data_IF_448082585426
#
_entry.id   IF_448082585426
#
_cell.length_a   1.000
_cell.length_b   1.000
_cell.length_c   1.000
_cell.angle_alpha   90.00
_cell.angle_beta   90.00
_cell.angle_gamma   90.00
#
_symmetry.space_group_name_H-M   'P 1'
#
loop_
_entity.id
_entity.type
_entity.pdbx_description
1 polymer ?
#
# COMPACT_ATOMS: atom_id res chain seq x y z
N UNK A 1 14.41 36.83 -5.95
CA UNK A 1 15.38 37.13 -6.41
C UNK A 1 16.00 36.19 -7.45
N UNK A 2 16.97 34.91 -7.53
CA UNK A 2 17.41 34.34 -7.94
C UNK A 2 16.26 33.93 -9.17
N UNK A 3 14.91 32.88 -8.45
CA UNK A 3 13.78 32.76 -9.30
C UNK A 3 13.44 33.45 -10.25
N UNK A 4 13.44 35.10 -9.78
CA UNK A 4 12.92 35.71 -10.67
C UNK A 4 13.78 36.11 -11.90
N UNK A 5 14.88 36.26 -11.61
CA UNK A 5 15.79 36.52 -12.55
C UNK A 5 16.05 35.45 -13.65
N UNK A 6 15.87 33.84 -13.21
CA UNK A 6 15.95 32.78 -14.07
C UNK A 6 14.49 33.19 -14.92
N UNK A 7 13.31 33.80 -14.30
CA UNK A 7 12.14 33.72 -15.00
C UNK A 7 12.77 34.89 -16.04
N UNK A 8 12.96 35.81 -16.16
CA UNK A 8 13.68 36.78 -16.40
C UNK A 8 14.02 36.67 -17.77
N UNK A 9 14.84 35.51 -18.00
CA UNK A 9 15.70 34.99 -19.22
C UNK A 9 15.09 33.71 -19.87
N UNK A 10 13.61 33.03 -19.10
CA UNK A 10 12.60 32.24 -19.57
C UNK A 10 11.87 32.93 -20.33
N UNK A 11 11.38 34.22 -20.90
CA UNK A 11 10.08 34.85 -21.27
C UNK A 11 9.69 34.52 -22.38
N UNK A 12 10.63 33.75 -23.21
CA UNK A 12 10.28 33.56 -24.41
C UNK A 12 10.37 31.98 -24.58
N UNK A 13 10.43 31.44 -23.57
CA UNK A 13 10.36 29.37 -23.32
C UNK A 13 8.42 29.47 -23.43
N UNK A 14 8.39 28.97 -24.44
CA UNK A 14 6.76 28.34 -25.05
C UNK A 14 6.15 27.16 -23.94
N UNK A 15 6.82 26.83 -23.06
CA UNK A 15 6.28 25.34 -22.45
C UNK A 15 6.42 25.93 -20.89
N UNK A 16 7.11 27.07 -20.63
CA UNK A 16 6.73 27.68 -19.47
C UNK A 16 5.09 28.01 -18.91
N UNK A 17 4.67 27.25 -17.88
CA UNK A 17 3.48 27.53 -17.24
C UNK A 17 3.02 28.72 -16.97
N UNK A 18 3.06 29.85 -17.57
CA UNK A 18 2.48 31.24 -16.93
C UNK A 18 1.77 31.42 -15.59
N UNK A 19 0.52 30.44 -16.04
CA UNK A 19 -0.67 30.62 -15.30
C UNK A 19 -0.45 30.40 -13.59
N UNK A 20 0.70 29.57 -13.56
CA UNK A 20 1.23 28.97 -12.45
C UNK A 20 2.26 30.07 -11.87
N UNK A 21 2.76 30.94 -12.38
CA UNK A 21 3.67 32.29 -12.22
C UNK A 21 3.10 33.33 -11.10
N UNK A 22 1.95 33.13 -10.66
CA UNK A 22 1.60 34.04 -9.71
C UNK A 22 2.26 34.19 -8.22
N UNK A 23 2.20 35.86 -7.90
CA UNK A 23 2.46 35.90 -6.40
C UNK A 23 2.34 35.04 -5.35
N UNK A 24 1.28 34.43 -4.91
CA UNK A 24 0.27 33.55 -4.30
C UNK A 24 1.37 31.90 -4.62
N UNK A 25 1.91 31.74 -6.06
CA UNK A 25 2.27 30.18 -5.71
C UNK A 25 3.83 30.23 -5.71
N UNK A 26 4.61 31.57 -5.77
CA UNK A 26 6.38 31.83 -5.23
C UNK A 26 6.57 31.44 -3.80
N UNK A 27 7.59 30.63 -3.93
CA UNK A 27 8.23 29.57 -2.85
C UNK A 27 7.11 28.86 -1.80
N UNK A 28 6.12 28.45 -3.18
CA UNK A 28 4.86 27.05 -2.54
C UNK A 28 5.01 26.04 -3.64
N UNK A 29 4.86 26.64 -4.74
CA UNK A 29 4.60 25.79 -6.39
C UNK A 29 6.03 25.84 -6.97
N UNK A 30 6.37 27.54 -7.67
CA UNK A 30 7.61 27.37 -8.11
C UNK A 30 8.77 28.14 -6.94
N UNK A 31 9.95 27.95 -7.27
CA UNK A 31 10.76 28.18 -6.27
C UNK A 31 12.62 28.26 -6.95
N UNK A 32 13.76 28.89 -6.46
CA UNK A 32 14.65 28.56 -6.67
C UNK A 32 15.75 28.82 -5.20
N UNK A 33 16.38 27.57 -5.21
CA UNK A 33 17.06 27.76 -3.50
C UNK A 33 18.38 26.80 -3.54
N UNK A 34 19.58 27.60 -2.85
CA UNK A 34 20.64 26.60 -2.65
C UNK A 34 21.14 25.37 -2.09
N UNK A 35 20.89 24.41 -2.13
CA UNK A 35 21.34 22.92 -1.86
C UNK A 35 22.26 23.05 -0.72
N UNK A 36 22.72 22.52 -0.03
CA UNK A 36 23.52 21.88 1.18
C UNK A 36 25.03 21.82 0.39
N UNK A 37 24.73 20.99 -0.62
CA UNK A 37 26.24 20.88 -1.48
C UNK A 37 26.35 21.91 -2.62
N UNK A 38 25.92 23.21 -2.32
CA UNK A 38 26.18 24.27 -3.39
C UNK A 38 25.14 24.94 -4.46
N UNK A 39 24.82 23.55 -4.87
CA UNK A 39 24.13 23.27 -6.12
C UNK A 39 22.74 23.81 -6.41
N UNK A 40 22.01 24.50 -7.11
CA UNK A 40 20.70 25.27 -7.39
C UNK A 40 19.98 24.21 -7.42
N UNK A 41 19.03 24.18 -6.60
CA UNK A 41 17.57 24.10 -6.78
C UNK A 41 16.83 25.11 -7.63
N UNK A 42 15.76 24.76 -8.49
CA UNK A 42 14.53 25.48 -9.23
C UNK A 42 14.19 24.50 -9.86
N UNK A 43 12.72 24.85 -9.10
CA UNK A 43 11.29 23.97 -9.04
C UNK A 43 10.45 25.14 -10.12
N UNK A 44 9.68 24.58 -11.40
CA UNK A 44 9.20 25.56 -12.36
C UNK A 44 8.16 24.54 -12.95
N UNK A 45 7.04 25.09 -13.14
CA UNK A 45 6.00 24.48 -13.93
C UNK A 45 6.21 24.58 -15.58
N UNK A 46 5.81 23.19 -16.40
CA UNK A 46 6.30 23.24 -17.60
C UNK A 46 4.79 22.26 -18.05
N UNK A 47 4.63 22.73 -19.34
CA UNK A 47 3.22 22.25 -20.16
C UNK A 47 4.22 21.58 -21.52
N UNK A 48 3.86 20.42 -22.07
CA UNK A 48 4.53 19.67 -23.37
C UNK A 48 3.08 19.31 -23.65
N UNK A 49 3.09 20.22 -25.30
CA UNK A 49 2.06 19.41 -26.37
C UNK A 49 2.09 18.21 -27.40
N UNK A 50 1.33 17.05 -26.92
CA UNK A 50 1.51 15.75 -27.63
C UNK A 50 0.07 16.21 -28.55
N UNK A 51 -0.46 16.04 -29.55
CA UNK A 51 -1.66 15.61 -30.45
C UNK A 51 -2.23 14.05 -30.25
N UNK A 52 -1.10 13.69 -29.88
CA UNK A 52 -1.81 11.53 -29.58
C UNK A 52 -2.29 11.78 -28.09
N UNK A 53 -2.01 12.32 -27.24
CA UNK A 53 -2.79 12.63 -26.09
C UNK A 53 -4.77 12.76 -26.03
N UNK A 54 -4.85 13.26 -27.09
CA UNK A 54 -6.65 13.21 -27.25
C UNK A 54 -6.83 12.19 -27.56
N UNK A 55 -5.89 10.57 -28.10
CA UNK A 55 -6.79 9.85 -28.23
C UNK A 55 -6.52 8.87 -26.69
N UNK A 56 -6.43 9.36 -25.32
CA UNK A 56 -6.45 9.24 -23.99
C UNK A 56 -7.75 9.56 -23.66
N UNK A 57 -8.79 10.53 -24.31
CA UNK A 57 -9.94 10.67 -23.93
C UNK A 57 -11.38 10.26 -23.59
N UNK A 58 -10.89 9.34 -24.26
CA UNK A 58 -11.68 7.68 -24.56
C UNK A 58 -11.76 7.07 -22.67
N UNK A 59 -10.15 7.01 -22.51
CA UNK A 59 -9.56 6.68 -21.05
C UNK A 59 -9.46 7.33 -19.75
N UNK A 60 -10.22 8.48 -20.33
CA UNK A 60 -9.96 9.60 -18.99
C UNK A 60 -10.03 9.61 -17.28
N UNK A 61 -10.93 7.83 -17.22
CA UNK A 61 -10.97 8.01 -16.06
C UNK A 61 -10.10 6.59 -15.50
N UNK A 62 -8.39 6.71 -16.03
CA UNK A 62 -7.41 6.07 -16.01
C UNK A 62 -6.59 6.66 -16.30
N UNK A 63 -6.38 8.55 -16.66
CA UNK A 63 -5.80 9.21 -17.09
C UNK A 63 -4.11 9.38 -16.34
N UNK A 64 -4.49 8.75 -15.22
CA UNK A 64 -3.66 9.40 -14.05
C UNK A 64 -2.16 8.18 -14.36
N UNK A 65 -2.81 6.57 -15.09
CA UNK A 65 -1.85 5.75 -15.64
C UNK A 65 -0.91 6.16 -16.34
N UNK A 66 -1.27 6.69 -17.71
CA UNK A 66 -0.70 7.51 -19.08
C UNK A 66 0.29 8.43 -18.08
N UNK A 67 -0.37 9.29 -17.69
CA UNK A 67 0.77 10.22 -17.07
C UNK A 67 1.32 9.94 -16.23
N UNK A 68 1.69 9.00 -15.21
CA UNK A 68 2.45 8.49 -14.21
C UNK A 68 3.54 7.56 -15.00
N UNK A 69 2.72 6.75 -16.27
CA UNK A 69 3.76 6.10 -17.51
C UNK A 69 5.11 7.26 -17.96
N UNK A 70 4.27 8.14 -18.85
CA UNK A 70 5.59 9.60 -18.94
C UNK A 70 6.65 9.97 -17.87
N UNK A 71 6.28 9.80 -16.95
CA UNK A 71 7.21 10.39 -16.05
C UNK A 71 7.66 8.85 -15.64
N UNK A 72 7.43 8.15 -15.49
CA UNK A 72 8.40 6.86 -15.87
C UNK A 72 9.52 6.49 -16.84
N UNK A 73 8.96 6.64 -18.00
CA UNK A 73 9.78 7.14 -19.55
C UNK A 73 10.46 7.96 -18.90
N UNK A 74 10.25 9.07 -18.53
CA UNK A 74 11.54 10.61 -18.35
C UNK A 74 12.16 9.97 -17.78
N UNK A 75 11.92 8.89 -15.86
CA UNK A 75 13.30 8.94 -15.64
C UNK A 75 13.94 7.45 -16.15
N UNK A 76 13.57 6.84 -16.46
CA UNK A 76 13.88 6.13 -17.68
C UNK A 76 15.35 6.55 -18.21
N UNK A 77 15.30 7.43 -18.79
CA UNK A 77 15.89 7.98 -19.36
C UNK A 77 17.19 8.77 -18.99
N UNK A 78 16.94 9.30 -17.56
CA UNK A 78 17.17 9.34 -16.80
C UNK A 78 18.69 8.23 -16.03
N UNK A 79 18.26 7.37 -15.60
CA UNK A 79 19.14 6.72 -15.15
C UNK A 79 19.81 5.42 -16.19
N UNK A 80 19.21 5.14 -17.22
CA UNK A 80 19.68 4.43 -18.16
C UNK A 80 20.86 5.12 -19.08
N UNK A 81 20.30 6.39 -19.63
CA UNK A 81 21.19 7.30 -20.50
C UNK A 81 21.89 8.64 -20.12
N UNK A 82 21.30 8.25 -18.85
CA UNK A 82 22.14 10.04 -17.80
C UNK A 82 21.49 10.74 -18.81
N UNK A 83 20.87 11.10 -19.19
CA UNK A 83 20.03 12.15 -20.14
C UNK A 83 19.25 12.89 -19.24
N UNK A 84 18.97 14.27 -19.16
CA UNK A 84 17.76 14.96 -18.57
C UNK A 84 18.98 15.53 -17.45
N UNK A 85 20.65 15.57 -17.22
CA UNK A 85 21.04 15.77 -15.76
C UNK A 85 20.45 16.40 -15.10
N UNK A 86 19.76 17.79 -15.38
CA UNK A 86 18.87 18.87 -14.80
C UNK A 86 18.06 17.75 -14.03
N UNK A 87 17.43 17.14 -14.17
CA UNK A 87 16.55 16.51 -13.35
C UNK A 87 16.60 15.27 -12.55
N UNK A 88 17.72 15.15 -12.93
CA UNK A 88 18.54 13.92 -11.94
C UNK A 88 19.33 14.64 -10.88
N UNK A 89 19.87 15.56 -11.01
CA UNK A 89 21.07 16.38 -10.24
C UNK A 89 22.27 15.68 -11.10
N UNK A 90 23.37 15.94 -11.04
CA UNK A 90 24.61 15.75 -10.81
C UNK A 90 25.15 14.58 -10.23
N UNK A 91 24.20 13.18 -10.31
CA UNK A 91 23.51 11.72 -9.64
C UNK A 91 24.43 11.54 -8.09
N UNK A 92 24.17 13.07 -7.55
CA UNK A 92 24.31 12.94 -6.38
C UNK A 92 23.30 12.18 -5.31
N UNK A 93 23.55 10.82 -4.42
CA UNK A 93 22.54 10.06 -3.86
C UNK A 93 21.71 11.05 -3.27
N UNK A 94 21.87 12.22 -2.46
CA UNK A 94 20.70 13.01 -2.17
C UNK A 94 19.60 13.49 -3.09
N UNK A 95 19.79 13.29 -4.28
CA UNK A 95 18.59 13.69 -5.61
C UNK A 95 17.85 12.40 -6.01
N UNK A 96 18.33 11.31 -5.84
CA UNK A 96 17.48 9.94 -5.86
C UNK A 96 15.97 9.95 -5.89
N UNK A 97 15.36 11.16 -5.36
CA UNK A 97 14.15 11.07 -4.94
C UNK A 97 13.39 11.71 -6.44
N UNK A 98 14.04 12.10 -7.25
CA UNK A 98 13.86 12.78 -8.18
C UNK A 98 13.37 11.78 -9.28
N UNK A 99 14.33 10.78 -9.65
CA UNK A 99 14.73 9.85 -10.67
C UNK A 99 14.06 8.21 -10.15
N UNK A 100 13.99 8.19 -9.10
CA UNK A 100 13.83 6.83 -8.41
C UNK A 100 12.71 6.17 -8.91
N UNK A 101 12.52 5.46 -10.08
CA UNK A 101 10.94 4.85 -10.38
C UNK A 101 10.37 4.32 -9.58
N UNK A 102 8.81 4.87 -9.85
CA UNK A 102 7.42 4.89 -8.69
C UNK A 102 6.12 4.28 -9.61
N UNK A 103 5.71 3.17 -9.33
CA UNK A 103 4.76 1.92 -9.78
C UNK A 103 3.25 2.45 -9.16
N UNK A 104 3.74 2.83 -8.02
CA UNK A 104 2.35 3.05 -7.57
C UNK A 104 1.59 4.65 -8.35
N UNK A 105 0.42 4.73 -8.21
CA UNK A 105 -0.18 5.58 -9.19
C UNK A 105 -1.12 6.31 -8.15
N UNK A 106 -2.04 6.15 -7.64
CA UNK A 106 -3.31 6.41 -6.24
C UNK A 106 -2.86 5.88 -5.70
N UNK A 107 -2.66 6.74 -4.76
CA UNK A 107 -2.41 6.40 -3.20
C UNK A 107 -2.33 7.76 -1.65
N UNK A 108 -3.83 7.37 -1.24
CA UNK A 108 -4.42 8.02 -0.24
C UNK A 108 -3.62 8.61 0.97
N UNK A 109 -2.28 7.60 1.08
CA UNK A 109 -1.28 8.04 1.98
C UNK A 109 -0.28 9.10 1.77
N UNK A 110 0.23 10.28 2.54
CA UNK A 110 0.98 11.08 1.92
C UNK A 110 2.27 10.63 1.88
N UNK A 111 2.60 9.07 1.74
CA UNK A 111 4.13 8.43 1.20
C UNK A 111 4.84 8.80 -0.16
N UNK A 112 5.49 8.54 -0.16
CA UNK A 112 7.00 9.67 -1.51
C UNK A 112 6.30 10.87 -1.65
N UNK A 113 6.04 11.58 -0.48
CA UNK A 113 5.38 13.21 -1.40
C UNK A 113 6.99 13.93 -1.99
N UNK A 114 7.83 13.11 -1.87
CA UNK A 114 9.20 13.88 -2.17
C UNK A 114 9.84 13.13 -3.38
N UNK A 115 8.96 12.01 -3.94
CA UNK A 115 8.89 11.28 -5.27
C UNK A 115 8.38 12.23 -6.14
N UNK A 116 8.65 12.33 -7.58
CA UNK A 116 8.47 12.45 -8.88
C UNK A 116 7.30 11.59 -9.29
N UNK A 117 5.56 12.25 -9.27
CA UNK A 117 4.62 10.84 -9.54
C UNK A 117 3.45 12.39 -10.42
N UNK A 118 2.60 11.08 -10.56
CA UNK A 118 1.77 12.36 -10.66
C UNK A 118 0.69 12.31 -9.63
N UNK A 119 0.19 13.93 -9.77
CA UNK A 119 -0.50 14.42 -8.70
C UNK A 119 -1.19 15.48 -9.53
N UNK A 120 -1.50 16.40 -8.88
CA UNK A 120 -1.83 18.26 -9.24
C UNK A 120 -1.49 19.23 -9.99
N UNK A 121 -0.16 18.67 -10.12
CA UNK A 121 0.83 19.71 -10.58
C UNK A 121 1.47 19.01 -12.04
N UNK A 122 1.27 16.91 -11.87
CA UNK A 122 1.61 16.17 -12.67
C UNK A 122 0.46 15.86 -13.23
N UNK A 123 0.06 15.87 -14.34
CA UNK A 123 -1.33 15.21 -15.09
C UNK A 123 -1.53 15.49 -16.71
N UNK A 124 -2.15 15.01 -17.32
CA UNK A 124 -2.42 14.78 -18.33
C UNK A 124 -3.82 15.27 -18.61
N UNK A 125 -4.01 16.68 -19.56
CA UNK A 125 -5.55 16.90 -19.88
C UNK A 125 -5.52 17.41 -21.45
N UNK A 126 -6.36 16.88 -22.36
CA UNK A 126 -6.50 17.07 -23.37
C UNK A 126 -5.02 16.67 -24.17
N UNK A 127 -4.59 17.64 -25.29
CA UNK A 127 -3.63 17.33 -25.38
C UNK A 127 -2.03 17.59 -25.06
N UNK A 128 -2.10 17.75 -23.64
CA UNK A 128 -0.61 18.62 -23.43
C UNK A 128 -0.86 17.41 -21.53
N UNK A 129 0.51 17.76 -21.27
CA UNK A 129 1.17 17.19 -20.04
C UNK A 129 1.40 18.62 -19.28
N UNK A 130 1.28 18.67 -18.14
CA UNK A 130 1.19 19.30 -17.04
C UNK A 130 2.84 18.69 -16.16
N UNK A 131 4.08 19.63 -16.21
CA UNK A 131 4.93 18.95 -15.56
C UNK A 131 5.29 19.69 -14.48
N UNK A 132 5.37 19.53 -12.89
CA UNK A 132 6.43 20.38 -12.02
C UNK A 132 7.61 19.72 -12.03
N UNK A 133 8.50 20.61 -12.45
CA UNK A 133 10.16 19.55 -12.58
C UNK A 133 10.77 20.27 -11.77
N UNK A 134 11.27 19.60 -10.76
CA UNK A 134 12.31 20.01 -9.54
C UNK A 134 14.06 19.47 -10.32
N UNK A 135 13.89 20.43 -10.64
CA UNK A 135 16.15 20.68 -11.52
C UNK A 135 16.68 21.33 -10.43
N UNK A 136 17.72 20.28 -10.98
CA UNK A 136 19.57 20.59 -10.06
C UNK A 136 20.71 21.25 -10.99
N UNK A 137 21.01 22.47 -10.94
CA UNK A 137 22.59 23.03 -11.58
C UNK A 137 23.53 23.39 -10.38
N UNK A 138 24.49 22.91 -11.39
CA UNK A 138 25.52 23.31 -10.61
C UNK A 138 25.94 24.65 -10.58
N UNK A 139 25.96 25.62 -11.84
CA UNK A 139 25.55 26.97 -12.52
C UNK A 139 24.67 27.59 -11.37
N UNK A 140 25.33 29.19 -11.37
CA UNK A 140 24.62 30.03 -9.91
C UNK A 140 24.49 31.12 -10.17
N UNK A 141 24.70 31.22 -11.95
CA UNK A 141 23.95 32.83 -12.55
C UNK A 141 22.72 32.31 -13.23
N UNK A 142 21.80 32.90 -12.99
CA UNK A 142 20.47 33.09 -13.46
C UNK A 142 20.50 32.45 -15.05
N UNK A 143 21.41 33.28 -16.03
CA UNK A 143 21.33 32.89 -17.43
C UNK A 143 21.57 31.44 -18.16
N UNK A 144 23.16 31.09 -17.38
CA UNK A 144 23.35 29.72 -17.83
C UNK A 144 22.42 28.94 -17.16
N UNK A 145 21.52 29.07 -15.87
CA UNK A 145 20.55 27.99 -15.62
C UNK A 145 19.29 28.06 -16.73
N UNK A 146 19.13 29.16 -16.97
CA UNK A 146 17.41 29.37 -18.11
C UNK A 146 18.14 29.10 -19.16
N UNK A 147 18.92 28.97 -19.45
CA UNK A 147 19.79 28.70 -21.05
C UNK A 147 19.51 26.63 -20.69
N UNK A 148 20.12 26.30 -20.29
CA UNK A 148 20.10 24.42 -19.75
C UNK A 148 18.34 24.35 -19.39
N UNK A 149 17.30 24.99 -18.83
CA UNK A 149 16.20 25.23 -19.11
C UNK A 149 15.70 24.99 -20.58
N UNK A 150 15.78 25.61 -21.01
CA UNK A 150 14.96 26.06 -22.06
C UNK A 150 15.63 24.58 -23.13
N UNK A 151 17.14 24.19 -22.86
CA UNK A 151 17.42 22.75 -23.92
C UNK A 151 16.71 21.54 -23.14
N UNK A 152 16.91 21.59 -22.31
CA UNK A 152 16.02 20.49 -21.68
C UNK A 152 14.65 20.61 -22.27
N UNK A 153 13.75 21.91 -21.70
CA UNK A 153 12.08 21.67 -22.38
C UNK A 153 12.23 21.49 -23.83
N UNK A 154 13.40 21.46 -24.68
CA UNK A 154 13.24 21.25 -26.25
C UNK A 154 13.56 19.85 -25.98
N UNK A 155 14.33 19.15 -25.64
CA UNK A 155 14.57 17.85 -25.60
C UNK A 155 13.54 16.51 -24.89
N UNK A 156 12.98 17.67 -23.65
CA UNK A 156 11.73 16.91 -23.26
C UNK A 156 10.59 16.61 -24.46
N UNK A 157 10.49 17.85 -24.72
CA UNK A 157 9.43 18.12 -25.61
C UNK A 157 9.69 16.95 -27.03
N UNK A 158 10.59 17.31 -27.65
CA UNK A 158 10.58 16.17 -28.75
C UNK A 158 10.46 14.52 -27.89
N UNK A 159 11.49 14.45 -26.76
CA UNK A 159 10.98 13.03 -26.13
C UNK A 159 9.54 12.51 -25.88
N UNK A 160 8.58 13.14 -25.00
CA UNK A 160 7.24 13.17 -24.47
C UNK A 160 6.69 13.21 -26.25
N UNK A 161 6.86 13.53 -27.27
CA UNK A 161 6.27 13.48 -28.88
C UNK A 161 6.05 11.59 -29.08
N UNK A 162 7.20 10.99 -29.09
CA UNK A 162 7.97 10.31 -29.22
C UNK A 162 7.34 8.72 -28.44
N UNK A 163 7.48 9.22 -26.93
CA UNK A 163 6.59 7.89 -26.16
C UNK A 163 5.42 7.43 -26.93
N UNK A 164 5.20 6.13 -27.17
CA UNK A 164 4.34 5.47 -28.03
C UNK A 164 2.87 5.68 -26.94
N UNK A 165 2.29 5.95 -28.08
CA UNK A 165 0.68 6.65 -27.61
C UNK A 165 -0.19 4.96 -27.09
N UNK A 166 -0.08 4.10 -27.89
CA UNK A 166 -0.44 2.53 -27.56
C UNK A 166 0.35 2.24 -25.59
N UNK A 167 1.27 2.70 -26.05
CA UNK A 167 1.89 1.99 -24.24
C UNK A 167 1.12 3.04 -23.14
N UNK A 168 0.60 4.41 -23.05
CA UNK A 168 -0.38 5.03 -22.33
C UNK A 168 -1.62 4.64 -22.26
N UNK A 169 -2.10 4.52 -23.67
CA UNK A 169 -3.72 3.59 -23.58
C UNK A 169 -3.65 2.06 -22.68
N UNK A 170 -2.65 1.48 -22.87
CA UNK A 170 -2.28 0.16 -21.79
C UNK A 170 -2.57 0.86 -20.23
N UNK A 171 -1.56 1.60 -19.88
CA UNK A 171 -1.64 2.12 -18.93
C UNK A 171 -3.25 2.72 -18.07
N UNK A 172 -3.93 3.70 -19.03
CA UNK A 172 -5.06 4.17 -18.74
C UNK A 172 -6.25 2.89 -18.99
N UNK A 173 -6.02 1.78 -19.33
CA UNK A 173 -7.15 0.77 -19.44
C UNK A 173 -6.27 -0.32 -18.03
N UNK A 174 -5.35 -0.19 -17.54
CA UNK A 174 -5.00 -0.81 -16.43
C UNK A 174 -5.63 -0.21 -15.71
N UNK A 175 -5.42 1.26 -15.16
CA UNK A 175 -5.87 1.38 -13.91
C UNK A 175 -7.71 1.75 -14.08
N UNK A 176 -8.42 1.65 -15.13
CA UNK A 176 -9.35 1.81 -15.02
C UNK A 176 -10.08 -0.09 -14.79
N UNK A 177 -9.51 -1.23 -15.20
CA UNK A 177 -9.33 -2.31 -15.00
C UNK A 177 -9.68 -2.77 -13.30
N UNK A 178 -8.59 -1.83 -12.89
CA UNK A 178 -8.18 -1.58 -11.05
C UNK A 178 -9.20 -1.07 -10.45
N UNK A 179 -9.64 0.12 -10.62
CA UNK A 179 -10.94 0.65 -10.41
C UNK A 179 -12.29 0.12 -10.29
N UNK A 180 -12.49 -0.29 -11.87
CA UNK A 180 -13.48 -1.17 -12.41
C UNK A 180 -13.85 -2.29 -11.22
N UNK A 181 -12.56 -2.95 -10.86
CA UNK A 181 -12.76 -4.84 -10.10
C UNK A 181 -13.23 -3.97 -8.25
N UNK A 182 -12.36 -2.89 -8.15
CA UNK A 182 -12.48 -2.37 -6.84
C UNK A 182 -13.56 -1.98 -6.76
N UNK A 183 -15.00 -1.46 -7.39
CA UNK A 183 -15.90 -1.24 -7.43
C UNK A 183 -16.75 -2.59 -7.74
N UNK A 184 -16.49 -4.04 -8.32
CA UNK A 184 -17.13 -4.97 -8.39
C UNK A 184 -16.94 -6.07 -6.82
N UNK A 185 -16.33 -5.93 -6.69
CA UNK A 185 -15.77 -5.99 -4.99
C UNK A 185 -17.55 -6.43 -4.05
N UNK A 186 -17.89 -4.77 -4.09
CA UNK A 186 -19.73 -5.18 -3.37
C UNK A 186 -20.34 -6.02 -3.22
N UNK A 187 -20.29 -6.51 -5.23
CA UNK A 187 -22.00 -7.00 -5.60
C UNK A 187 -21.54 -8.31 -6.05
N UNK A 188 -19.77 -8.67 -5.92
CA UNK A 188 -19.41 -9.78 -5.89
C UNK A 188 -19.21 -10.93 -4.36
N UNK A 189 -19.87 -9.41 -3.58
CA UNK A 189 -20.16 -10.03 -1.65
C UNK A 189 -18.52 -10.67 -1.53
N UNK A 190 -17.38 -9.72 -1.92
CA UNK A 190 -16.29 -10.13 -1.22
C UNK A 190 -15.46 -8.56 -0.70
N UNK A 191 -14.18 -8.35 -0.10
CA UNK A 191 -13.70 -7.05 0.56
C UNK A 191 -12.27 -6.93 0.01
N UNK A 192 -11.57 -8.55 -0.66
CA UNK A 192 -10.04 -8.06 -1.52
C UNK A 192 -10.52 -9.33 -2.46
N UNK A 193 -9.70 -9.27 -3.67
CA UNK A 193 -9.51 -9.97 -4.64
C UNK A 193 -7.68 -9.92 -5.11
N UNK A 194 -7.37 -11.39 -5.34
CA UNK A 194 -5.61 -11.69 -5.67
C UNK A 194 -5.78 -12.53 -7.09
N UNK A 195 -5.25 -11.93 -7.78
CA UNK A 195 -5.20 -12.47 -9.11
C UNK A 195 -4.21 -13.43 -9.49
N UNK A 196 -4.45 -14.40 -9.74
CA UNK A 196 -2.92 -15.22 -9.95
C UNK A 196 -2.00 -14.38 -10.83
N UNK A 197 -0.99 -14.87 -11.22
CA UNK A 197 0.40 -14.72 -11.23
C UNK A 197 0.55 -13.17 -10.68
N UNK A 198 0.24 -12.53 -9.58
CA UNK A 198 0.55 -11.59 -8.59
C UNK A 198 2.14 -11.46 -7.76
N UNK A 199 2.80 -10.84 -8.02
CA UNK A 199 4.04 -10.84 -7.70
C UNK A 199 4.31 -9.92 -6.12
N UNK A 200 3.78 -10.11 -5.33
CA UNK A 200 3.62 -9.63 -3.98
C UNK A 200 5.38 -8.88 -3.20
N UNK A 201 6.59 -9.42 -3.92
CA UNK A 201 7.92 -9.49 -2.73
C UNK A 201 8.31 -7.89 -3.71
N UNK A 202 8.84 -7.29 -2.60
CA UNK A 202 9.48 -6.21 -2.87
C UNK A 202 10.52 -5.49 -2.44
N UNK A 203 11.07 -4.86 -3.34
CA UNK A 203 12.85 -4.16 -3.02
C UNK A 203 12.91 -2.72 -2.73
N UNK A 204 13.12 -2.51 -1.13
CA UNK A 204 13.41 -1.38 -0.70
C UNK A 204 14.29 -0.78 -1.05
N UNK A 205 14.50 0.68 -1.23
CA UNK A 205 15.90 1.29 -1.44
C UNK A 205 15.47 2.68 -0.78
N UNK A 206 16.28 3.37 -0.35
CA UNK A 206 16.32 4.54 0.67
C UNK A 206 15.67 5.79 0.25
N UNK A 207 14.66 5.90 -0.42
CA UNK A 207 13.77 6.63 -0.98
C UNK A 207 12.34 6.12 -0.49
N UNK A 208 12.39 4.76 -1.76
CA UNK A 208 11.45 4.08 -1.44
C UNK A 208 11.04 2.38 -0.29
N UNK A 209 11.55 3.39 1.32
CA UNK A 209 11.10 2.31 2.45
C UNK A 209 10.09 1.91 2.72
N UNK A 210 9.11 2.32 2.15
CA UNK A 210 7.48 1.37 2.39
C UNK A 210 6.94 0.85 1.57
N UNK A 211 6.52 -0.17 1.64
CA UNK A 211 6.20 -1.16 1.21
C UNK A 211 4.90 -1.02 -0.24
N UNK A 212 3.87 -0.11 0.28
CA UNK A 212 3.07 0.26 -0.89
C UNK A 212 3.84 0.97 -2.15
N UNK A 213 5.02 2.22 -1.99
CA UNK A 213 5.88 2.60 -2.59
C UNK A 213 6.39 1.80 -3.20
N UNK A 214 7.42 0.62 -2.27
CA UNK A 214 8.61 -0.29 -3.12
C UNK A 214 8.28 -1.07 -4.60
N UNK A 215 9.06 -0.88 -5.21
CA UNK A 215 9.00 -1.89 -6.24
C UNK A 215 9.01 -3.24 -6.36
N UNK A 216 8.56 -4.12 -7.29
CA UNK A 216 9.03 -5.58 -7.15
C UNK A 216 10.11 -5.73 -7.35
N UNK A 217 11.06 -6.69 -6.40
CA UNK A 217 11.89 -7.99 -6.41
C UNK A 217 12.06 -8.58 -7.73
N UNK A 218 13.52 -8.91 -8.23
CA UNK A 218 13.56 -9.66 -9.55
C UNK A 218 13.36 -10.87 -9.13
N UNK A 219 13.49 -11.58 -8.45
CA UNK A 219 12.91 -12.96 -7.69
C UNK A 219 11.93 -12.55 -6.98
N UNK A 220 10.85 -13.41 -7.74
CA UNK A 220 9.71 -13.14 -7.09
C UNK A 220 8.65 -14.08 -7.62
N UNK A 221 8.27 -15.11 -6.60
CA UNK A 221 7.26 -16.08 -6.93
C UNK A 221 5.57 -16.01 -7.14
N UNK A 222 5.09 -16.08 -7.95
CA UNK A 222 3.65 -15.18 -8.68
C UNK A 222 2.56 -16.26 -7.45
N UNK A 223 1.62 -15.53 -6.75
CA UNK A 223 0.58 -16.17 -6.06
C UNK A 223 0.21 -16.92 -7.46
N UNK A 224 -0.81 -17.84 -7.04
CA UNK A 224 -1.32 -18.93 -7.70
C UNK A 224 -2.62 -19.28 -6.46
N UNK A 225 -3.64 -19.22 -6.61
CA UNK A 225 -5.15 -19.45 -5.72
C UNK A 225 -5.02 -20.99 -6.12
N UNK A 226 -4.77 -21.85 -4.84
CA UNK A 226 -5.22 -23.40 -4.67
C UNK A 226 -6.49 -23.16 -5.70
N UNK A 227 -6.90 -24.37 -6.43
CA UNK A 227 -8.28 -24.73 -6.95
C UNK A 227 -9.31 -25.28 -5.60
N UNK A 228 -8.87 -26.05 -4.81
CA UNK A 228 -9.34 -25.87 -3.61
C UNK A 228 -10.40 -24.89 -2.55
N UNK A 229 -9.99 -23.25 -3.04
CA UNK A 229 -10.43 -22.23 -2.75
C UNK A 229 -11.64 -21.68 -3.65
N UNK A 230 -11.60 -22.35 -4.45
CA UNK A 230 -12.63 -21.98 -5.98
C UNK A 230 -12.29 -20.72 -6.55
N UNK A 231 -11.19 -20.55 -7.15
CA UNK A 231 -10.96 -19.42 -7.72
C UNK A 231 -11.90 -18.74 -8.19
N UNK A 232 -12.05 -17.34 -8.14
CA UNK A 232 -13.22 -17.15 -9.49
C UNK A 232 -12.51 -16.59 -10.27
N UNK A 233 -13.26 -15.87 -11.66
CA UNK A 233 -12.91 -15.62 -12.83
C UNK A 233 -13.64 -14.77 -12.89
N UNK A 234 -12.97 -13.43 -13.18
CA UNK A 234 -13.73 -11.60 -13.30
C UNK A 234 -13.35 -11.31 -14.59
N UNK A 235 -14.28 -11.11 -15.33
CA UNK A 235 -14.03 -10.00 -16.97
C UNK A 235 -13.73 -8.39 -16.26
N UNK A 236 -12.76 -8.22 -16.96
CA UNK A 236 -12.39 -7.00 -17.00
C UNK A 236 -12.83 -5.93 -17.94
N UNK A 237 -13.32 -4.57 -17.57
CA UNK A 237 -13.90 -3.67 -18.68
C UNK A 237 -12.99 -3.89 -19.84
N UNK A 238 -11.47 -3.88 -19.83
CA UNK A 238 -10.81 -3.51 -20.69
C UNK A 238 -9.51 -4.85 -21.03
N UNK A 239 -9.64 -5.84 -22.08
CA UNK A 239 -9.03 -7.20 -21.63
C UNK A 239 -9.58 -8.09 -21.61
N UNK A 240 -8.49 -9.47 -20.89
CA UNK A 240 -9.14 -10.48 -20.79
C UNK A 240 -9.90 -10.96 -19.52
N UNK A 241 -10.36 -11.92 -19.26
CA UNK A 241 -10.03 -12.53 -17.65
C UNK A 241 -9.26 -12.49 -16.80
N UNK A 242 -9.26 -12.39 -15.51
CA UNK A 242 -8.50 -12.79 -14.73
C UNK A 242 -8.89 -14.00 -13.63
N UNK A 243 -8.07 -14.90 -13.70
CA UNK A 243 -8.30 -16.14 -12.25
C UNK A 243 -7.89 -15.34 -10.96
N UNK A 244 -8.68 -16.05 -9.61
CA UNK A 244 -8.18 -15.75 -8.54
C UNK A 244 -8.73 -15.69 -7.48
N UNK A 245 -8.01 -15.76 -6.49
CA UNK A 245 -9.03 -15.76 -4.98
C UNK A 245 -9.55 -14.10 -4.42
N UNK A 246 -10.88 -15.04 -4.16
CA UNK A 246 -11.86 -13.44 -3.92
C UNK A 246 -12.07 -14.03 -2.21
N UNK A 247 -11.37 -12.93 -1.27
CA UNK A 247 -11.77 -13.09 0.02
C UNK A 247 -13.52 -12.57 0.27
N UNK A 248 -14.22 -13.10 0.90
CA UNK A 248 -15.59 -13.15 0.73
C UNK A 248 -15.89 -11.96 2.26
N UNK A 249 -17.10 -11.01 2.41
CA UNK A 249 -17.66 -10.24 3.18
C UNK A 249 -17.99 -11.39 4.28
N UNK A 250 -17.25 -10.89 5.87
CA UNK A 250 -17.80 -11.59 7.50
C UNK A 250 -16.57 -12.40 6.89
N UNK A 251 -15.86 -12.79 6.02
CA UNK A 251 -14.83 -14.08 6.51
C UNK A 251 -13.34 -13.49 7.17
N UNK A 252 -13.40 -14.48 8.31
CA UNK A 252 -12.12 -14.71 9.10
C UNK A 252 -11.08 -15.60 7.85
N UNK A 253 -10.68 -14.96 7.56
CA UNK A 253 -9.09 -15.89 6.35
C UNK A 253 -7.72 -16.01 7.02
N UNK A 254 -7.23 -16.90 7.12
CA UNK A 254 -6.38 -17.39 7.80
C UNK A 254 -5.15 -17.33 6.54
N UNK A 255 -3.84 -16.81 6.57
CA UNK A 255 -3.14 -16.91 6.16
C UNK A 255 -1.44 -17.18 7.09
N UNK A 256 -1.15 -18.70 7.36
CA UNK A 256 0.08 -19.07 7.87
C UNK A 256 0.56 -19.95 7.98
N UNK A 257 1.52 -20.44 8.17
CA UNK A 257 3.25 -20.69 7.75
C UNK A 257 4.36 -20.96 8.74
N UNK A 258 5.44 -21.46 8.40
CA UNK A 258 6.24 -21.03 8.86
C UNK A 258 7.26 -19.78 8.66
N UNK A 259 8.20 -19.46 9.60
CA UNK A 259 9.01 -18.41 9.76
C UNK A 259 9.51 -18.20 8.31
N UNK A 260 9.33 -16.84 7.67
CA UNK A 260 9.76 -16.53 6.40
C UNK A 260 9.50 -17.19 4.93
N UNK A 261 8.12 -17.60 5.16
CA UNK A 261 7.66 -18.02 4.21
C UNK A 261 6.78 -16.37 3.13
N UNK A 262 6.91 -16.01 3.44
CA UNK A 262 6.39 -14.75 2.68
C UNK A 262 4.87 -14.31 3.11
N UNK A 263 4.34 -14.50 4.54
CA UNK A 263 3.02 -14.26 4.80
C UNK A 263 2.85 -12.88 5.23
N UNK A 264 3.57 -12.27 5.77
CA UNK A 264 3.66 -10.99 5.71
C UNK A 264 3.86 -9.76 4.87
N UNK A 265 4.69 -10.81 4.44
CA UNK A 265 4.96 -9.67 2.43
C UNK A 265 3.23 -9.95 1.53
N UNK A 266 2.50 -11.31 1.73
CA UNK A 266 1.25 -11.29 1.43
C UNK A 266 0.28 -10.41 1.53
N UNK A 267 0.13 -10.04 3.26
CA UNK A 267 -0.33 -9.62 3.90
C UNK A 267 -0.09 -7.78 3.68
N UNK A 268 1.30 -7.59 3.49
CA UNK A 268 1.05 -6.04 2.88
C UNK A 268 0.51 -5.81 1.15
N UNK A 269 1.17 -6.80 0.40
CA UNK A 269 0.87 -7.02 -0.73
C UNK A 269 -1.14 -6.75 -0.89
N UNK A 270 -2.05 -7.39 -0.13
CA UNK A 270 -2.98 -6.70 0.49
C UNK A 270 -3.67 -5.58 0.76
N UNK A 271 -2.87 -5.07 1.72
CA UNK A 271 -2.86 -3.64 2.18
C UNK A 271 -2.33 -2.61 1.45
N UNK A 272 -1.72 -3.12 0.68
CA UNK A 272 -1.61 -1.97 -0.78
C UNK A 272 -2.38 -2.60 -1.94
N UNK A 273 -3.18 -2.95 -1.95
CA UNK A 273 -4.42 -3.23 -3.02
C UNK A 273 -5.20 -2.19 -2.87
N UNK A 274 -5.47 -1.42 -1.69
CA UNK A 274 -6.46 -0.18 -1.37
C UNK A 274 -5.62 0.92 -2.94
N UNK A 275 -3.83 0.79 -3.46
CA UNK A 275 -3.65 1.51 -4.85
C UNK A 275 -4.05 1.55 -5.58
N UNK A 276 -3.78 1.91 -6.54
CA UNK A 276 -3.45 1.52 -8.58
C UNK A 276 -2.27 1.92 -8.82
N UNK A 277 -1.84 0.26 -9.15
CA UNK A 277 -0.66 0.25 -9.38
C UNK A 277 -0.13 0.42 -11.35
N UNK A 278 0.82 0.79 -11.59
CA UNK A 278 0.93 0.77 -13.33
C UNK A 278 1.44 -1.01 -13.53
N UNK A 279 1.29 -1.60 -14.60
CA UNK A 279 1.96 -2.20 -15.42
C UNK A 279 3.08 -2.65 -15.13
N UNK A 280 3.62 -3.86 -14.92
CA UNK A 280 4.61 -4.30 -14.18
C UNK A 280 5.50 -4.59 -12.60
N UNK A 281 4.54 -4.04 -12.38
CA UNK A 281 4.68 -3.42 -10.52
C UNK A 281 4.17 -5.17 -9.72
N UNK A 282 3.54 -6.07 -10.54
CA UNK A 282 3.11 -7.93 -10.29
C UNK A 282 1.84 -6.91 -9.25
N UNK A 283 1.72 -5.79 -8.41
CA UNK A 283 -0.40 -6.21 -7.44
C UNK A 283 -1.40 -5.31 -8.33
N UNK A 284 -1.10 -5.01 -9.52
CA UNK A 284 -2.15 -4.68 -10.70
C UNK A 284 -3.46 -5.30 -10.51
N UNK A 285 -3.27 -6.73 -9.83
CA UNK A 285 -4.74 -7.15 -9.54
C UNK A 285 -4.88 -8.00 -8.49
N UNK A 286 -4.30 -7.27 -7.50
CA UNK A 286 -4.12 -7.31 -5.73
C UNK A 286 -5.16 -6.05 -5.42
N UNK A 287 -6.41 -6.60 -5.68
CA UNK A 287 -7.43 -5.48 -5.24
C UNK A 287 -8.12 -5.53 -4.11
N UNK A 288 -8.43 -4.49 -3.26
CA UNK A 288 -8.96 -4.19 -1.99
C UNK A 288 -9.84 -3.29 -1.28
N UNK A 289 -10.58 -3.27 -0.73
CA UNK A 289 -11.68 -2.18 0.15
C UNK A 289 -10.82 -1.44 0.36
N UNK A 290 -10.91 0.01 -0.30
CA UNK A 290 -10.68 1.73 0.47
C UNK A 290 -11.33 1.48 1.77
N UNK A 291 -12.06 0.55 2.62
CA UNK A 291 -12.62 0.68 3.69
C UNK A 291 -11.72 -0.49 4.69
N UNK A 292 -10.53 0.05 4.80
CA UNK A 292 -9.69 -1.75 5.73
C UNK A 292 -9.09 -0.05 6.54
N UNK A 293 -8.95 -1.12 7.69
CA UNK A 293 -7.88 -0.78 8.93
C UNK A 293 -6.96 -1.91 9.32
N UNK A 294 -5.83 -1.84 9.60
CA UNK A 294 -4.78 -2.94 10.06
C UNK A 294 -4.12 -2.59 11.75
N UNK A 295 -4.65 -3.43 12.30
CA UNK A 295 -4.74 -3.70 14.43
C UNK A 295 -3.16 -3.91 14.23
N UNK A 296 -2.55 -3.51 15.11
CA UNK A 296 -1.49 -3.73 15.55
C UNK A 296 -1.18 -3.37 17.22
N UNK A 297 0.09 -3.86 17.96
CA UNK A 297 0.70 -3.37 19.14
C UNK A 297 0.83 -1.97 19.50
N UNK A 298 0.93 -1.41 20.36
CA UNK A 298 1.67 0.04 20.14
C UNK A 298 1.36 0.86 21.92
N UNK A 299 1.87 1.97 21.93
CA UNK A 299 1.15 2.42 23.27
C UNK A 299 0.75 3.76 22.14
N UNK A 300 0.09 4.79 23.61
CA UNK A 300 -1.29 5.83 23.40
C UNK A 300 -1.63 5.93 24.89
N UNK A 301 -1.85 7.37 24.84
CA UNK A 301 -2.44 7.91 25.79
C UNK A 301 -3.94 8.05 25.48
N UNK A 302 -4.53 7.27 25.88
CA UNK A 302 -5.86 7.02 25.99
C UNK A 302 -7.17 8.38 26.73
N UNK A 303 -7.54 8.66 25.80
CA UNK A 303 -8.95 10.22 25.95
C UNK A 303 -10.31 10.14 25.97
N UNK A 304 -10.70 8.72 26.39
CA UNK A 304 -12.21 8.56 25.59
C UNK A 304 -12.54 7.48 25.09
N UNK A 305 -11.35 6.29 24.44
CA UNK A 305 -11.63 5.20 23.81
C UNK A 305 -12.32 4.83 24.39
N UNK A 306 -13.02 3.73 23.27
CA UNK A 306 -13.37 2.33 24.03
C UNK A 306 -12.72 1.14 23.27
N UNK A 307 -13.02 -0.21 24.06
CA UNK A 307 -12.30 -1.18 24.42
C UNK A 307 -13.28 -2.29 25.17
N UNK A 308 -14.37 -1.59 25.01
CA UNK A 308 -15.27 -2.95 25.35
C UNK A 308 -15.64 -4.03 24.94
N UNK A 309 -15.28 -3.94 23.95
CA UNK A 309 -15.38 -5.33 23.04
C UNK A 309 -14.28 -6.60 23.39
N UNK A 310 -13.42 -6.04 24.27
CA UNK A 310 -12.13 -6.94 24.96
C UNK A 310 -12.60 -6.98 26.12
N UNK A 311 -12.73 -5.87 27.17
CA UNK A 311 -12.13 -5.51 28.48
C UNK A 311 -13.65 -5.43 28.96
N UNK A 312 -13.94 -5.88 29.65
CA UNK A 312 -15.04 -5.86 31.12
C UNK A 312 -14.14 -4.86 31.78
N UNK A 313 -13.68 -4.42 32.22
CA UNK A 313 -12.98 -4.16 33.45
C UNK A 313 -11.51 -3.45 33.13
N UNK A 314 -11.23 -2.14 33.60
CA UNK A 314 -10.24 -1.11 33.45
C UNK A 314 -9.01 -2.36 34.19
N UNK A 315 -8.07 -2.14 34.01
CA UNK A 315 -6.51 -2.46 34.42
C UNK A 315 -6.41 -1.19 35.73
N UNK A 316 -5.80 -1.91 37.08
CA UNK A 316 -5.49 -0.66 38.36
C UNK A 316 -4.93 0.61 37.71
N UNK A 317 -4.79 1.66 38.05
CA UNK A 317 -4.35 2.86 37.03
C UNK A 317 -4.58 3.62 36.29
N UNK A 318 -5.66 2.90 35.38
CA UNK A 318 -6.69 3.85 34.75
C UNK A 318 -8.17 4.29 34.98
N UNK A 319 -8.28 5.56 34.31
CA UNK A 319 -9.73 5.67 34.86
C UNK A 319 -11.02 5.82 33.72
N UNK A 320 -12.06 5.93 34.30
CA UNK A 320 -13.51 6.08 33.45
C UNK A 320 -13.99 4.50 33.33
N UNK A 321 -14.21 3.39 32.07
CA UNK A 321 -14.92 2.45 32.04
C UNK A 321 -14.35 1.85 30.99
N UNK A 322 -14.75 0.89 30.05
CA UNK A 322 -13.69 0.01 29.25
C UNK A 322 -14.73 0.72 28.13
N UNK A 323 -15.53 1.35 27.80
CA UNK A 323 -16.44 2.26 26.74
C UNK A 323 -15.53 3.69 27.04
N UNK A 324 -14.97 4.19 27.69
CA UNK A 324 -14.60 5.21 27.75
C UNK A 324 -12.90 5.75 28.42
N UNK A 325 -12.00 4.97 27.78
CA UNK A 325 -10.85 4.67 28.91
C UNK A 325 -9.58 5.76 28.56
N UNK A 326 -9.15 6.32 29.85
CA UNK A 326 -8.54 7.43 30.13
C UNK A 326 -7.07 7.15 30.71
N UNK A 327 -5.95 7.21 30.31
CA UNK A 327 -4.66 7.05 30.63
C UNK A 327 -3.33 6.26 29.79
N UNK A 328 -2.52 6.34 30.30
CA UNK A 328 -1.65 5.29 29.22
C UNK A 328 -2.03 3.61 28.60
N UNK A 329 -2.35 3.49 27.48
CA UNK A 329 -2.53 2.17 26.94
C UNK A 329 -1.40 1.20 27.23
N UNK A 330 -1.57 0.21 27.57
CA UNK A 330 -1.13 -1.26 26.67
C UNK A 330 -0.91 -1.54 25.75
N UNK A 331 0.21 -2.58 24.82
CA UNK A 331 0.10 -2.71 23.70
C UNK A 331 -1.24 -3.43 23.52
N UNK A 332 -1.78 -4.23 24.00
CA UNK A 332 -3.39 -5.19 23.78
C UNK A 332 -4.24 -3.99 23.78
N UNK A 333 -4.19 -2.91 24.83
CA UNK A 333 -5.22 -1.84 24.98
C UNK A 333 -5.21 -0.97 23.46
N UNK A 334 -4.08 -0.51 23.07
CA UNK A 334 -4.16 -0.01 21.79
C UNK A 334 -4.52 -0.78 20.42
N UNK A 335 -4.26 -2.01 20.59
CA UNK A 335 -5.04 -3.03 19.63
C UNK A 335 -6.24 -3.09 19.61
N UNK A 336 -6.80 -3.50 20.85
CA UNK A 336 -8.54 -3.46 21.25
C UNK A 336 -8.82 -2.62 20.73
N UNK A 337 -8.80 -1.23 20.45
CA UNK A 337 -9.25 0.09 20.60
C UNK A 337 -9.24 0.03 18.95
N UNK A 338 -8.21 -0.39 18.54
CA UNK A 338 -8.16 -0.23 16.77
C UNK A 338 -9.26 -1.23 16.28
N UNK A 339 -9.05 -2.53 17.13
CA UNK A 339 -10.49 -3.43 16.40
C UNK A 339 -11.91 -2.85 16.68
N UNK A 340 -11.73 -2.66 18.02
CA UNK A 340 -12.99 -1.80 18.38
C UNK A 340 -13.88 -0.50 17.63
N UNK A 341 -12.50 0.26 17.09
CA UNK A 341 -13.07 1.69 16.44
C UNK A 341 -13.37 1.07 15.10
N UNK A 342 -12.41 -0.34 14.38
CA UNK A 342 -13.12 -0.16 12.82
C UNK A 342 -14.09 -1.42 13.17
N UNK A 343 -14.67 -1.82 13.95
CA UNK A 343 -15.90 -2.49 13.68
C UNK A 343 -17.08 -1.71 14.15
N UNK A 344 -16.77 -0.47 15.00
CA UNK A 344 -17.69 0.93 15.32
C UNK A 344 -17.60 1.40 14.00
N UNK A 345 -16.79 1.71 13.26
CA UNK A 345 -17.09 2.02 12.05
C UNK A 345 -17.90 1.35 10.55
N UNK A 346 -17.99 0.67 10.92
CA UNK A 346 -18.02 -1.12 9.70
C UNK A 346 -17.16 -0.74 8.79
N UNK A 347 -15.68 -1.27 9.40
CA UNK A 347 -14.86 -1.24 8.49
C UNK A 347 -15.11 -2.32 7.51
N UNK A 348 -14.76 -2.53 6.40
CA UNK A 348 -15.30 -3.89 5.47
C UNK A 348 -14.05 -5.21 5.60
N UNK A 349 -12.94 -4.13 6.22
CA UNK A 349 -11.66 -5.58 6.11
C UNK A 349 -10.75 -5.35 7.37
N UNK A 350 -10.64 -5.76 7.89
CA UNK A 350 -9.57 -5.93 9.70
C UNK A 350 -8.08 -6.55 9.12
N UNK A 351 -7.14 -6.21 8.75
CA UNK A 351 -6.00 -6.87 8.94
C UNK A 351 -5.22 -7.33 10.04
N UNK A 352 -4.82 -7.98 10.58
CA UNK A 352 -4.12 -8.76 11.85
C UNK A 352 -2.41 -9.27 11.39
N UNK A 353 -1.60 -8.94 12.13
CA UNK A 353 -0.12 -9.32 11.59
C UNK A 353 0.42 -10.16 12.69
N UNK A 354 0.52 -11.41 13.22
CA UNK A 354 1.57 -11.75 14.59
C UNK A 354 2.24 -11.45 15.15
N UNK A 355 3.33 -11.43 14.09
CA UNK A 355 4.57 -10.71 14.74
C UNK A 355 4.57 -8.74 15.22
N UNK A 356 3.36 -8.27 14.25
CA UNK A 356 3.57 -7.27 15.54
C UNK A 356 1.63 -7.19 15.96
N UNK A 357 1.57 -8.16 16.97
CA UNK A 357 0.29 -7.92 17.66
C UNK A 357 0.61 -8.30 19.25
N UNK A 358 -0.14 -7.73 20.20
CA UNK A 358 -0.09 -8.25 21.19
C UNK A 358 -0.61 -9.94 21.26
N UNK A 359 -0.12 -10.84 21.41
CA UNK A 359 -0.61 -12.32 21.47
C UNK A 359 -1.73 -12.54 22.58
N UNK A 360 -1.52 -12.22 23.83
CA UNK A 360 -2.39 -12.36 24.47
C UNK A 360 -3.93 -11.56 24.42
N UNK A 361 -4.07 -10.72 23.43
CA UNK A 361 -5.38 -9.93 22.99
C UNK A 361 -6.16 -11.28 21.49
N UNK A 362 -5.10 -11.80 20.98
CA UNK A 362 -5.59 -12.71 20.05
C UNK A 362 -6.00 -13.79 20.45
N UNK A 363 -5.19 -14.69 21.33
CA UNK A 363 -5.33 -15.96 22.14
C UNK A 363 -5.32 -16.08 23.65
N UNK A 364 -6.39 -16.32 24.17
CA UNK A 364 -6.34 -16.62 25.71
C UNK A 364 -5.53 -18.14 26.36
N UNK A 365 -4.38 -17.85 26.58
CA UNK A 365 -3.82 -18.75 27.84
C UNK A 365 -4.74 -19.24 29.08
N UNK A 366 -4.18 -20.23 29.91
CA UNK A 366 -4.49 -20.68 31.03
C UNK A 366 -4.70 -20.27 31.97
N UNK A 367 -3.59 -18.97 32.32
CA UNK A 367 -3.11 -18.27 33.21
C UNK A 367 -4.88 -17.33 32.69
N UNK A 368 -4.76 -16.73 31.71
CA UNK A 368 -6.17 -15.52 31.39
C UNK A 368 -7.49 -15.95 32.03
N UNK A 369 -7.81 -17.67 32.44
CA UNK A 369 -8.98 -18.48 33.00
C UNK A 369 -9.03 -17.60 34.42
N UNK A 370 -8.09 -17.56 34.79
CA UNK A 370 -7.54 -16.94 36.04
C UNK A 370 -8.05 -15.85 36.97
N UNK A 371 -8.26 -14.84 35.55
CA UNK A 371 -8.03 -13.34 36.00
C UNK A 371 -9.33 -13.03 35.02
N UNK A 372 -10.03 -12.64 35.76
CA UNK A 372 -11.57 -11.69 35.20
C UNK A 372 -10.94 -10.60 34.26
N UNK A 373 -11.51 -10.77 33.17
CA UNK A 373 -11.63 -8.93 33.09
C UNK A 373 -11.19 -8.51 30.83
N UNK A 374 -10.66 -9.72 31.00
CA UNK A 374 -10.25 -9.68 29.29
C UNK A 374 -10.84 -11.09 28.32
N UNK A 375 -11.45 -10.66 27.03
CA UNK A 375 -12.09 -11.54 26.04
C UNK A 375 -11.17 -11.32 25.25
N UNK A 376 -10.11 -12.60 24.71
CA UNK A 376 -9.60 -12.27 23.23
C UNK A 376 -10.38 -12.64 22.25
N UNK A 377 -9.69 -12.24 21.19
CA UNK A 377 -10.30 -12.53 19.68
C UNK A 377 -10.69 -14.25 19.27
N UNK A 378 -10.05 -15.01 19.47
CA UNK A 378 -10.52 -16.25 19.94
C UNK A 378 -11.74 -16.70 20.37
N UNK A 379 -11.89 -16.25 21.61
CA UNK A 379 -12.86 -16.40 22.51
C UNK A 379 -13.92 -15.47 21.94
N UNK A 380 -13.63 -14.30 21.80
CA UNK A 380 -15.03 -13.54 20.55
C UNK A 380 -15.29 -14.00 19.55
N UNK A 381 -14.33 -15.06 18.50
CA UNK A 381 -14.86 -15.48 17.60
C UNK A 381 -15.77 -17.28 17.77
N UNK A 382 -14.92 -17.80 19.31
CA UNK A 382 -16.18 -19.23 19.14
C UNK A 382 -17.78 -18.46 20.43
N UNK A 383 -17.56 -17.64 20.82
CA UNK A 383 -18.96 -17.60 21.60
C UNK A 383 -19.67 -16.46 21.35
N UNK A 384 -19.23 -15.41 20.63
CA UNK A 384 -19.73 -14.14 19.99
C UNK A 384 -19.54 -13.34 18.91
N UNK A 385 -19.51 -14.37 18.03
CA UNK A 385 -18.99 -13.85 16.94
C UNK A 385 -19.41 -12.72 16.38
N UNK A 386 -21.02 -12.72 16.39
CA UNK A 386 -22.04 -11.37 15.77
C UNK A 386 -21.83 -10.19 16.73
N UNK A 387 -20.59 -10.12 17.49
CA UNK A 387 -19.78 -8.49 18.05
C UNK A 387 -18.88 -8.43 16.87
N UNK A 388 -18.39 -9.39 15.62
CA UNK A 388 -17.47 -8.38 15.33
C UNK A 388 -18.09 -7.48 14.00
N UNK A 389 -19.94 -7.94 14.22
CA UNK A 389 -20.54 -7.50 13.03
C UNK A 389 -20.71 -7.28 11.55
N UNK A 390 -19.78 -6.65 10.59
CA UNK A 390 -20.08 -7.04 9.21
C UNK A 390 -18.80 -7.22 8.63
N UNK A 391 -17.42 -6.81 9.47
CA UNK A 391 -16.39 -6.88 9.45
C UNK A 391 -15.15 -8.17 9.60
N UNK A 392 -14.75 -8.58 7.29
CA UNK A 392 -14.02 -9.60 7.08
C UNK A 392 -12.91 -9.22 8.44
N UNK A 393 -11.74 -10.50 8.33
CA UNK A 393 -10.66 -10.16 8.76
C UNK A 393 -9.74 -11.37 8.13
N UNK A 394 -8.03 -10.56 7.70
CA UNK A 394 -7.32 -11.50 7.22
C UNK A 394 -6.72 -11.49 8.09
N UNK A 395 -5.93 -13.02 8.80
CA UNK A 395 -5.09 -12.79 10.12
C UNK A 395 -3.65 -13.76 9.48
N UNK A 396 -2.44 -13.23 10.03
CA UNK A 396 -1.61 -13.79 9.58
C UNK A 396 -1.02 -14.85 10.60
N UNK A 397 -0.98 -15.56 10.81
CA UNK A 397 0.07 -16.42 11.97
C UNK A 397 0.87 -17.39 11.26
N UNK A 398 1.16 -17.26 12.59
CA UNK A 398 2.71 -18.24 12.71
C UNK A 398 2.55 -19.46 13.72
N UNK A 399 2.12 -19.42 14.93
CA UNK A 399 2.29 -19.87 16.14
C UNK A 399 0.85 -20.34 16.88
N UNK A 400 0.17 -18.84 16.13
CA UNK A 400 -1.40 -19.31 16.82
C UNK A 400 -2.68 -20.27 16.34
N UNK A 401 -1.92 -21.34 16.11
CA UNK A 401 -2.55 -22.93 16.44
C UNK A 401 -4.47 -22.18 16.31
N UNK A 402 -4.61 -22.12 17.25
CA UNK A 402 -6.15 -21.82 18.23
C UNK A 402 -6.82 -20.85 16.93
N UNK A 403 -6.18 -19.81 17.13
CA UNK A 403 -6.97 -18.90 16.12
C UNK A 403 -6.70 -19.44 14.77
N UNK A 404 -6.40 -20.60 14.17
CA UNK A 404 -6.03 -20.45 12.52
C UNK A 404 -6.81 -21.75 12.56
N UNK A 405 -7.78 -22.25 14.06
CA UNK A 405 -8.16 -23.48 13.36
C UNK A 405 -9.85 -22.82 13.49
N UNK A 406 -10.47 -21.37 13.82
CA UNK A 406 -10.89 -20.97 13.95
C UNK A 406 -11.10 -19.85 12.44
N UNK A 407 -10.41 -19.95 11.51
CA UNK A 407 -11.11 -19.63 10.38
C UNK A 407 -11.88 -20.05 9.73
N UNK A 408 -12.49 -19.34 8.82
CA UNK A 408 -13.56 -19.83 7.71
C UNK A 408 -12.79 -20.72 6.81
N UNK A 409 -11.83 -20.04 6.12
CA UNK A 409 -10.68 -20.37 5.48
C UNK A 409 -9.28 -20.37 5.45
N UNK A 410 -8.41 -21.09 4.90
CA UNK A 410 -7.00 -20.62 5.10
C UNK A 410 -5.83 -21.18 3.70
N UNK A 411 -5.08 -20.06 3.59
CA UNK A 411 -3.99 -20.61 2.87
C UNK A 411 -2.75 -21.03 4.09
N UNK A 412 -1.77 -21.91 3.53
CA UNK A 412 -0.78 -22.07 4.26
C UNK A 412 1.04 -21.62 3.27
N UNK A 413 1.68 -20.97 3.57
CA UNK A 413 3.12 -20.48 2.70
C UNK A 413 4.10 -21.56 3.41
N UNK A 414 4.50 -22.52 1.79
CA UNK A 414 5.50 -23.08 1.91
C UNK A 414 6.67 -22.68 0.32
N UNK A 415 7.94 -22.80 1.03
CA UNK A 415 8.85 -21.97 -0.01
C UNK A 415 8.20 -20.60 -1.33
N UNK A 416 7.62 -19.64 -0.68
CA UNK A 416 6.92 -18.71 -1.26
C UNK A 416 5.82 -19.03 -2.04
N UNK A 417 4.93 -20.38 -1.91
CA UNK A 417 4.11 -20.82 -2.90
C UNK A 417 2.27 -21.09 -1.79
N UNK A 418 2.08 -20.49 -2.14
CA UNK A 418 0.11 -21.03 -1.66
C UNK A 418 -0.09 -22.22 -1.78
N UNK A 419 -0.48 -23.01 -0.85
CA UNK A 419 -1.21 -24.27 -0.35
C UNK A 419 -2.45 -23.84 0.44
N UNK A 420 -3.40 -24.88 -0.05
CA UNK A 420 -4.88 -25.05 0.64
C UNK A 420 -4.22 -25.07 1.68
N UNK A 421 -5.00 -24.93 3.32
CA UNK A 421 -5.05 -25.46 4.67
C UNK A 421 -6.24 -26.06 4.59
N UNK A 422 -6.75 -27.36 4.75
CA UNK A 422 -8.31 -27.88 5.30
C UNK A 422 -7.88 -27.88 6.56
N UNK A 423 -8.82 -27.02 6.88
CA UNK A 423 -9.13 -26.41 8.16
C UNK A 423 -10.05 -27.64 9.38
N UNK A 424 -10.64 -28.49 8.62
CA UNK A 424 -11.07 -29.74 9.43
C UNK A 424 -10.26 -30.78 10.28
N UNK A 425 -9.69 -30.86 8.79
CA UNK A 425 -8.33 -31.84 9.47
C UNK A 425 -7.38 -31.34 10.08
N UNK A 426 -7.10 -29.48 9.97
CA UNK A 426 -6.45 -29.10 10.75
C UNK A 426 -6.49 -29.12 12.14
N UNK A 427 -8.15 -28.88 12.34
CA UNK A 427 -8.67 -28.59 13.61
C UNK A 427 -8.77 -29.77 14.52
N UNK A 428 -8.86 -31.35 13.85
CA UNK A 428 -8.83 -32.85 14.33
C UNK A 428 -6.85 -33.08 14.89
N UNK A 429 -5.99 -32.54 13.84
CA UNK A 429 -4.95 -32.80 14.31
C UNK A 429 -4.24 -31.87 15.43
N UNK A 430 -5.13 -30.49 15.60
CA UNK A 430 -4.52 -29.58 16.69
C UNK A 430 -4.93 -30.58 17.93
N UNK A 431 -6.28 -30.94 17.83
CA UNK A 431 -7.00 -31.35 19.17
C UNK A 431 -6.19 -32.94 19.57
N UNK A 432 -5.85 -33.96 18.59
CA UNK A 432 -5.06 -35.00 19.04
C UNK A 432 -3.58 -34.25 19.79
N UNK A 433 -2.72 -33.01 19.11
CA UNK A 433 -1.90 -32.10 19.69
C UNK A 433 -1.95 -31.92 20.86
N UNK A 434 -2.60 -31.66 21.22
CA UNK A 434 -3.13 -30.85 22.25
C UNK A 434 -3.38 -32.46 23.75
N UNK A 435 -4.52 -33.28 22.92
CA UNK A 435 -4.09 -34.39 24.41
C UNK A 435 -2.96 -34.99 24.56
N UNK A 436 -1.93 -35.28 23.03
CA UNK A 436 -0.88 -35.88 23.74
C UNK A 436 0.45 -34.85 24.42
N UNK A 437 0.02 -33.56 24.18
CA UNK A 437 0.59 -33.03 24.79
C UNK A 437 0.67 -32.45 26.24
N UNK A 438 -0.94 -33.06 26.59
CA UNK A 438 -1.46 -32.61 28.19
C UNK A 438 -1.09 -34.03 28.55
N UNK A 439 -0.97 -35.29 27.70
CA UNK A 439 -0.35 -36.13 28.42
C UNK A 439 1.29 -36.58 28.78
N UNK A 440 1.76 -35.88 28.27
CA UNK A 440 3.36 -35.17 28.50
C UNK A 440 3.45 -34.90 29.47
N UNK A 441 2.40 -33.38 29.80
CA UNK A 441 2.93 -32.35 30.46
C UNK A 441 2.61 -33.40 32.19
N UNK A 442 1.17 -34.03 31.58
CA UNK A 442 1.04 -34.51 33.01
C UNK A 442 1.19 -36.26 33.83
N UNK A 443 2.50 -36.28 33.02
CA UNK A 443 3.04 -37.67 33.33
C UNK A 443 2.44 -38.96 34.18
N UNK A 444 1.43 -39.35 33.18
CA UNK A 444 0.06 -40.16 34.00
C UNK A 444 1.03 -41.58 34.64
N UNK A 445 2.14 -41.66 34.94
CA UNK A 445 2.62 -42.39 35.90
C UNK A 445 2.22 -42.23 37.38
N UNK A 446 1.44 -40.83 38.00
CA UNK A 446 1.03 -40.66 38.82
C UNK A 446 -0.56 -40.51 39.09
N UNK A 447 -1.14 -41.54 37.97
CA UNK A 447 -2.59 -41.64 37.96
C UNK A 447 -2.77 -43.27 38.45
N UNK A 448 -1.78 -43.83 38.91
CA UNK A 448 -2.24 -45.21 39.02
C UNK A 448 -2.13 -45.38 40.98
N UNK A 449 -2.71 -44.71 41.56
CA UNK A 449 -2.53 -44.60 42.61
C UNK A 449 -4.42 -44.50 43.51
#
# INVERSE_FOLDING_TARGET
MLIDEIISHLKENEFLNLSLLTKSNKNRVYYAVRQPDGNIKVVLPFIFKNDNFLKLSEYRDGIEGATQRVIEEIKQEIIKKKRFLPLAGYFGRIYKALYEPLTVVNCDLNLGYDLWRVDNYNYIEKDKIYLLLRMIFKEKDAKSIANQINDLCIELNEFIKNIPINLLIEEAKNIINQKYLRDLLDNLNLVCFIGNNSKPARKYTEVRKHYRIAGPKEVNIPFECPEELEPIEIELKYGKRVKGLGIKKKEIFIITGRNAQGKTTLLQAIESGMDDHLIGDGREYIITTKSLSKASTGSMEMSGQDISLFFQKLPPGLKGSPKSVYGTASGSMYMAYQIQRAIKNKTKLILIDEDNSAVNLLVSGVLSKWFEGVESLSEIIMENREKLGDSSFIIVTSSLDLLTALGDRAIYLENHKVHYLDLDYFREELGKFYLELASKIFNLKKLKK
#
